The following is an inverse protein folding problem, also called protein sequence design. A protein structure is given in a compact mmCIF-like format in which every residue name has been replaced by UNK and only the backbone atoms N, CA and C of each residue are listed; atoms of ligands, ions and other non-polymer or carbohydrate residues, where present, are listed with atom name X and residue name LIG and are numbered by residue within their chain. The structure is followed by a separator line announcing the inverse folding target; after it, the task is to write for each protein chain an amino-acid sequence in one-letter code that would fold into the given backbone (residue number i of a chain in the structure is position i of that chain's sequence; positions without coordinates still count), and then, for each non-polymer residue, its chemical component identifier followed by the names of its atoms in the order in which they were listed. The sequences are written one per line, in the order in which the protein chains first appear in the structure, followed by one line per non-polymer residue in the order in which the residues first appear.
data_IF_132279119461
#
_entry.id   IF_132279119461
#
_cell.length_a   1.000
_cell.length_b   1.000
_cell.length_c   1.000
_cell.angle_alpha   90.00
_cell.angle_beta   90.00
_cell.angle_gamma   90.00
#
_symmetry.space_group_name_H-M   'P 1'
#
loop_
_entity.id
_entity.type
_entity.pdbx_description
1 polymer ?
#
# COMPACT_ATOMS: atom_id res chain seq x y z
N UNK A 1 -4.80 15.33 6.07
CA UNK A 1 -4.87 14.97 4.99
C UNK A 1 -4.05 14.95 3.94
N UNK A 2 -2.82 14.39 3.45
CA UNK A 2 -1.48 14.70 2.47
C UNK A 2 -2.77 14.28 1.24
N UNK A 3 -1.74 14.63 0.20
CA UNK A 3 -1.87 14.64 -0.85
C UNK A 3 -1.90 13.34 -1.81
N UNK A 4 -2.78 12.48 -2.09
CA UNK A 4 -2.43 11.44 -2.84
C UNK A 4 -1.24 11.57 -4.07
N UNK A 5 -0.64 10.88 -3.89
CA UNK A 5 0.01 11.26 -5.45
C UNK A 5 -0.26 10.18 -6.02
N UNK A 6 -0.50 9.32 -6.50
CA UNK A 6 -1.12 8.81 -7.36
C UNK A 6 -0.62 8.56 -8.40
N UNK A 7 0.89 8.43 -8.14
CA UNK A 7 1.38 7.92 -8.73
C UNK A 7 1.69 6.42 -9.36
N UNK A 8 1.80 5.62 -10.61
CA UNK A 8 1.79 4.60 -11.07
C UNK A 8 3.40 3.72 -10.99
N UNK A 9 3.14 2.41 -9.96
CA UNK A 9 4.03 2.04 -9.59
C UNK A 9 4.10 0.66 -10.35
N UNK A 10 5.15 -0.34 -10.41
CA UNK A 10 5.12 -1.96 -10.27
C UNK A 10 5.29 -2.32 -8.67
N UNK A 11 4.12 -3.40 -9.05
CA UNK A 11 4.43 -4.19 -7.90
C UNK A 11 4.10 -5.91 -8.02
N UNK A 12 5.41 -6.69 -7.91
CA UNK A 12 5.13 -8.19 -7.80
C UNK A 12 4.09 -8.51 -6.88
N UNK A 13 3.17 -9.01 -7.31
CA UNK A 13 2.11 -9.38 -6.15
C UNK A 13 1.46 -10.87 -6.39
N UNK A 14 1.11 -11.32 -5.53
CA UNK A 14 0.85 -13.41 -5.72
C UNK A 14 -0.62 -13.15 -5.15
N UNK A 15 -1.37 -13.86 -6.02
CA UNK A 15 -2.53 -14.50 -5.51
C UNK A 15 -2.71 -15.52 -4.12
N UNK A 16 -2.88 -15.08 -3.00
CA UNK A 16 -2.83 -16.41 -2.13
C UNK A 16 -3.90 -17.24 -2.41
N UNK A 17 -4.05 -18.54 -2.58
CA UNK A 17 -5.11 -19.20 -3.24
C UNK A 17 -6.10 -19.60 -1.71
N UNK A 18 -5.24 -20.55 -0.83
CA UNK A 18 -5.56 -20.63 0.49
C UNK A 18 -6.16 -19.70 1.02
N UNK A 19 -5.92 -18.37 1.49
CA UNK A 19 -7.01 -17.17 1.96
C UNK A 19 -7.54 -16.33 1.29
N UNK A 20 -7.87 -16.91 -0.56
CA UNK A 20 -8.81 -16.30 -1.20
C UNK A 20 -7.94 -14.62 -1.17
N UNK A 21 -7.09 -14.49 -0.90
CA UNK A 21 -6.62 -12.92 -1.63
C UNK A 21 -5.36 -12.42 -2.00
N UNK A 22 -5.69 -11.36 -2.82
CA UNK A 22 -4.55 -10.74 -3.31
C UNK A 22 -3.14 -10.34 -2.40
N UNK A 23 -1.85 -10.49 -2.33
CA UNK A 23 -1.15 -10.31 -1.47
C UNK A 23 0.38 -9.35 -2.36
N UNK A 24 0.16 -7.75 -2.01
CA UNK A 24 1.59 -7.15 -2.66
C UNK A 24 3.11 -8.19 -2.11
N UNK A 25 3.93 -8.45 -2.36
CA UNK A 25 4.94 -8.57 -2.33
C UNK A 25 6.49 -7.86 -2.16
N UNK A 26 6.56 -7.25 -3.18
CA UNK A 26 8.01 -5.99 -3.91
C UNK A 26 7.27 -5.08 -4.18
N UNK A 27 7.83 -3.77 -4.21
CA UNK A 27 7.24 -2.31 -4.77
C UNK A 27 8.35 -2.17 -5.40
N UNK A 28 8.63 -1.54 -6.57
CA UNK A 28 9.53 -0.30 -7.21
C UNK A 28 9.26 0.57 -7.54
N UNK A 29 9.73 1.80 -7.05
CA UNK A 29 9.20 2.92 -6.92
C UNK A 29 10.83 3.88 -7.20
N UNK A 30 10.67 4.36 -7.89
CA UNK A 30 11.97 5.51 -8.19
C UNK A 30 13.37 4.99 -8.06
N UNK A 31 13.24 3.81 -9.64
CA UNK A 31 14.32 2.58 -9.26
C UNK A 31 14.65 2.30 -8.06
N UNK A 32 13.88 1.93 -7.08
CA UNK A 32 14.55 1.51 -5.72
C UNK A 32 13.24 0.35 -6.01
N UNK A 33 13.82 -0.61 -4.85
CA UNK A 33 12.66 -2.06 -4.67
C UNK A 33 12.59 -1.52 -3.60
N UNK A 34 11.34 -1.79 -2.58
CA UNK A 34 11.06 -1.98 -1.34
C UNK A 34 10.51 -3.29 -1.40
N UNK A 35 11.10 -3.76 -0.41
CA UNK A 35 10.69 -5.23 0.12
C UNK A 35 9.42 -5.42 1.26
N UNK A 36 8.08 -5.44 0.78
CA UNK A 36 7.03 -5.18 1.52
C UNK A 36 6.57 -5.98 2.70
N UNK A 37 6.20 -6.15 3.74
CA UNK A 37 5.76 -6.45 4.96
C UNK A 37 4.58 -7.01 5.38
N UNK A 38 3.48 -7.06 6.26
CA UNK A 38 2.49 -7.75 6.42
C UNK A 38 1.60 -6.23 5.65
N UNK A 39 0.19 -6.73 5.36
CA UNK A 39 -0.60 -6.01 5.18
C UNK A 39 -1.12 -5.68 6.79
N UNK A 40 -1.28 -4.55 7.04
CA UNK A 40 -1.74 -3.72 8.35
C UNK A 40 -3.40 -3.51 7.91
N UNK A 41 -3.67 -2.86 6.61
CA UNK A 41 -5.28 -2.68 6.90
C UNK A 41 -4.99 -3.10 4.99
N UNK A 42 -6.94 -3.78 4.99
CA UNK A 42 -7.22 -3.78 3.48
C UNK A 42 -8.65 -3.42 3.66
N UNK A 43 -8.83 -2.70 2.85
CA UNK A 43 -10.19 -2.25 2.25
C UNK A 43 -10.57 -2.10 0.57
N UNK A 44 -11.81 -2.11 0.39
CA UNK A 44 -11.87 -1.60 -1.30
C UNK A 44 -13.21 -0.74 -1.19
N UNK A 45 -12.93 -0.50 -2.36
CA UNK A 45 -14.02 1.24 -2.94
C UNK A 45 -13.98 0.62 -3.97
N UNK A 46 -15.35 1.39 -5.16
CA UNK A 46 -15.85 1.35 -6.16
C UNK A 46 -15.73 3.06 -6.95
N UNK A 47 -14.94 3.02 -7.36
CA UNK A 47 -14.65 4.13 -8.47
C UNK A 47 -14.93 4.34 -9.97
N UNK A 48 -16.35 5.04 -10.15
CA UNK A 48 -16.89 4.86 -11.78
C UNK A 48 -17.08 3.37 -11.98
N UNK A 49 -17.52 2.54 -10.93
CA UNK A 49 -18.19 1.02 -11.40
C UNK A 49 -16.78 0.40 -10.77
N UNK A 50 -16.07 0.76 -11.38
CA UNK A 50 -14.47 -0.03 -10.92
C UNK A 50 -13.95 -0.58 -9.45
N UNK A 51 -13.58 -1.89 -9.08
CA UNK A 51 -13.03 -2.27 -8.02
C UNK A 51 -11.95 -1.68 -7.70
N UNK A 52 -11.57 -0.98 -6.72
CA UNK A 52 -10.54 -0.99 -6.43
C UNK A 52 -9.61 -1.48 -4.84
N UNK A 53 -8.54 -2.06 -4.78
CA UNK A 53 -7.79 -2.87 -3.44
C UNK A 53 -7.40 -1.66 -3.19
N UNK A 54 -7.17 -1.33 -1.73
CA UNK A 54 -6.32 -0.38 -0.81
C UNK A 54 -5.54 -1.74 0.09
N UNK A 55 -4.30 -0.97 0.10
CA UNK A 55 -3.24 -2.11 0.92
C UNK A 55 -2.35 -0.64 1.89
N UNK A 56 -2.55 -0.65 3.23
CA UNK A 56 -1.99 -0.33 4.14
C UNK A 56 -1.05 -1.07 4.81
N UNK A 57 0.42 -0.50 4.59
CA UNK A 57 1.61 -2.20 5.02
C UNK A 57 2.82 -1.51 4.93
N UNK A 58 4.27 -1.37 5.90
CA UNK A 58 5.65 -1.23 5.99
C UNK A 58 6.34 -1.83 5.10
N UNK A 59 7.45 -1.57 4.77
CA UNK A 59 8.26 -2.36 3.93
C UNK A 59 8.72 -3.01 5.66
N UNK A 60 9.45 -4.33 5.19
CA UNK A 60 9.85 -5.77 5.98
C UNK A 60 10.85 -4.92 6.90
N UNK A 61 11.40 -3.49 7.23
CA UNK A 61 12.34 -3.38 8.00
C UNK A 61 11.34 -1.81 9.00
N UNK A 62 10.27 -2.09 8.35
CA UNK A 62 9.53 -0.76 9.01
C UNK A 62 9.56 0.24 8.95
N UNK A 63 10.81 0.83 8.11
CA UNK A 63 11.38 2.26 7.92
C UNK A 63 9.98 3.16 7.57
N UNK A 64 9.50 2.39 6.36
CA UNK A 64 8.27 3.79 5.37
C UNK A 64 6.93 2.55 5.25
N UNK A 65 6.05 3.49 5.46
CA UNK A 65 4.34 3.13 5.14
C UNK A 65 3.94 3.84 3.79
N UNK A 66 3.72 2.92 3.39
CA UNK A 66 2.58 2.66 2.00
C UNK A 66 1.67 2.66 2.34
N UNK A 67 0.32 3.12 1.19
CA UNK A 67 -0.97 2.87 0.84
C UNK A 67 -0.41 2.62 -0.65
N UNK A 68 -1.00 1.29 -1.02
CA UNK A 68 -1.11 1.43 -2.44
C UNK A 68 -2.38 0.91 -2.74
N UNK A 69 -2.95 1.23 -3.90
CA UNK A 69 -4.44 0.71 -4.56
C UNK A 69 -3.86 0.30 -6.08
N UNK A 70 -4.74 -0.98 -6.22
CA UNK A 70 -4.41 -2.20 -7.02
C UNK A 70 -6.43 -1.88 -8.19
N UNK A 71 -5.85 -1.21 -8.90
CA UNK A 71 -7.45 -1.09 -9.87
C UNK A 71 -7.53 -2.68 -10.90
N UNK A 72 -8.48 -3.12 -10.38
CA UNK A 72 -9.04 -4.33 -11.22
C UNK A 72 -9.48 -4.81 -12.42
N UNK A 73 -9.64 -4.04 -13.20
CA UNK A 73 -10.20 -3.57 -14.45
C UNK A 73 -8.76 -3.82 -15.33
N UNK A 74 -7.52 -2.99 -14.95
CA UNK A 74 -6.26 -3.14 -15.54
C UNK A 74 -5.38 -3.47 -15.02
N UNK A 75 -5.42 -3.90 -14.00
CA UNK A 75 -4.61 -4.88 -12.87
C UNK A 75 -3.79 -3.12 -12.99
N UNK A 76 -3.54 -2.18 -12.89
CA UNK A 76 -2.66 -1.14 -12.91
C UNK A 76 -3.07 -0.78 -11.20
N UNK A 77 -1.25 -0.92 -10.72
CA UNK A 77 -0.93 -0.32 -9.29
C UNK A 77 -0.68 1.40 -9.25
N UNK A 78 -0.96 1.75 -8.35
CA UNK A 78 -0.96 3.32 -8.11
C UNK A 78 -0.44 3.50 -6.16
N UNK A 79 0.49 4.37 -6.23
CA UNK A 79 1.12 4.67 -4.84
C UNK A 79 -0.02 5.93 -4.51
N UNK A 80 -0.86 5.65 -3.38
CA UNK A 80 -1.26 6.47 -2.80
C UNK A 80 -0.54 7.30 -1.59
N UNK A 81 -0.35 6.72 -0.94
CA UNK A 81 0.45 7.61 0.30
C UNK A 81 1.89 6.85 0.67
N UNK A 82 2.99 7.24 1.02
CA UNK A 82 4.21 7.24 1.48
C UNK A 82 4.15 8.41 2.58
N UNK A 83 5.18 7.54 3.85
CA UNK A 83 5.73 7.80 4.78
C UNK A 83 6.93 7.77 5.47
N UNK A 84 7.67 8.72 6.14
CA UNK A 84 8.41 7.42 7.01
C UNK A 84 8.03 7.15 8.30
N UNK A 85 7.85 5.93 9.10
CA UNK A 85 7.56 5.39 10.17
C UNK A 85 7.72 5.97 11.21
N UNK A 86 9.26 6.98 11.61
CA UNK A 86 9.15 8.02 12.23
C UNK A 86 8.04 9.24 12.36
N UNK A 87 7.57 9.78 10.85
CA UNK A 87 6.29 10.57 10.99
C UNK A 87 5.03 10.34 11.18
N UNK A 88 4.89 8.93 11.11
CA UNK A 88 3.86 8.34 11.42
C UNK A 88 3.62 8.27 13.00
N UNK A 89 4.48 7.83 13.72
CA UNK A 89 4.57 8.08 15.24
C UNK A 89 4.21 9.17 15.74
N UNK A 90 4.41 10.74 14.81
CA UNK A 90 4.63 11.76 15.38
C UNK A 90 3.50 12.23 14.73
N UNK A 91 2.73 11.62 13.99
CA UNK A 91 1.09 11.91 13.48
C UNK A 91 0.09 11.58 14.52
N UNK A 92 0.41 9.98 14.79
CA UNK A 92 -0.86 9.27 15.50
C UNK A 92 -0.26 9.31 16.77
N UNK A 93 0.88 9.51 17.65
CA UNK A 93 1.44 9.05 18.55
C UNK A 93 0.69 10.64 19.99
N UNK A 94 -0.11 10.93 19.40
CA UNK A 94 -0.60 12.00 20.20
C UNK A 94 -1.53 11.71 21.20
N UNK A 95 -1.66 10.16 21.11
CA UNK A 95 -2.88 8.98 21.93
C UNK A 95 -2.00 8.29 22.63
N UNK A 96 -1.53 8.21 23.80
CA UNK A 96 -1.36 7.20 24.79
C UNK A 96 -0.62 5.98 25.00
N UNK A 97 0.50 5.90 25.32
CA UNK A 97 0.83 5.48 26.75
C UNK A 97 0.90 5.61 27.90
#
# INVERSE_FOLDING_TARGET
MRKSLGEPISVVYFFDAKHKRVKPYQLTWNNTDYRLGPVDFWHKTHVGGVLIHHFSLCDINETIYFKLALNTDNLHWELEELMMVSDLHLEYGGQGL
#
